data_IF_676306089934
#
_entry.id   IF_676306089934
#
_cell.length_a   1.000
_cell.length_b   1.000
_cell.length_c   1.000
_cell.angle_alpha   90.00
_cell.angle_beta   90.00
_cell.angle_gamma   90.00
#
_symmetry.space_group_name_H-M   'P 1'
#
loop_
_entity.id
_entity.type
_entity.pdbx_description
1 polymer ?
#
# COMPACT_ATOMS: atom_id res chain seq x y z
N UNK A 1 -41.23 4.75 2.28
CA UNK A 1 -40.71 5.15 1.18
C UNK A 1 -39.78 5.96 1.03
N UNK A 2 -38.66 6.10 1.47
CA UNK A 2 -37.34 7.30 1.06
C UNK A 2 -36.75 7.09 0.08
N UNK A 3 -36.82 8.10 -0.67
CA UNK A 3 -36.05 8.79 -2.18
C UNK A 3 -35.22 8.32 -2.58
N UNK A 4 -35.47 7.14 -3.33
CA UNK A 4 -34.73 6.72 -4.56
C UNK A 4 -33.66 7.22 -5.21
N UNK A 5 -34.25 8.48 -5.71
CA UNK A 5 -33.79 9.16 -6.70
C UNK A 5 -32.46 10.02 -6.16
N UNK A 6 -32.01 10.51 -4.79
CA UNK A 6 -31.34 10.73 -4.19
C UNK A 6 -29.79 10.22 -4.22
N UNK A 7 -30.10 8.97 -3.90
CA UNK A 7 -28.93 7.97 -3.86
C UNK A 7 -29.06 7.60 -5.55
N UNK A 8 -29.21 7.91 -6.50
CA UNK A 8 -29.13 7.51 -8.23
C UNK A 8 -27.96 8.69 -8.56
N UNK A 9 -28.48 9.84 -8.12
CA UNK A 9 -27.61 11.21 -8.72
C UNK A 9 -26.52 11.31 -7.53
N UNK A 10 -26.35 11.30 -6.52
CA UNK A 10 -25.37 11.22 -5.94
C UNK A 10 -24.18 9.77 -6.39
N UNK A 11 -24.84 8.74 -6.41
CA UNK A 11 -23.75 7.49 -6.95
C UNK A 11 -23.41 7.70 -8.52
N UNK A 12 -23.80 8.58 -8.98
CA UNK A 12 -23.33 9.27 -10.57
C UNK A 12 -22.99 10.07 -10.44
N UNK A 13 -22.71 11.10 -9.34
CA UNK A 13 -21.33 11.82 -9.05
C UNK A 13 -20.39 10.91 -8.36
N UNK A 14 -20.40 10.21 -7.79
CA UNK A 14 -19.45 9.76 -7.02
C UNK A 14 -18.57 8.73 -8.22
N UNK A 15 -19.70 8.02 -8.98
CA UNK A 15 -18.75 7.25 -9.96
C UNK A 15 -18.59 8.06 -11.08
N UNK A 16 -18.89 9.11 -11.56
CA UNK A 16 -18.23 10.11 -12.01
C UNK A 16 -17.23 10.96 -11.49
N UNK A 17 -17.09 11.20 -10.29
CA UNK A 17 -15.93 11.46 -9.56
C UNK A 17 -14.43 10.24 -9.69
N UNK A 18 -15.21 9.19 -9.54
CA UNK A 18 -14.31 8.13 -9.10
C UNK A 18 -13.44 7.96 -11.01
N UNK A 19 -14.81 8.31 -11.76
CA UNK A 19 -14.64 7.67 -13.41
C UNK A 19 -13.68 9.06 -14.25
N UNK A 20 -13.65 10.06 -13.30
CA UNK A 20 -12.54 11.41 -13.51
C UNK A 20 -11.49 10.87 -12.98
N UNK A 21 -11.76 10.60 -11.67
CA UNK A 21 -10.07 10.36 -10.77
C UNK A 21 -9.37 9.39 -12.11
N UNK A 22 -10.24 8.19 -12.33
CA UNK A 22 -9.60 6.92 -13.49
C UNK A 22 -9.20 8.12 -14.87
N UNK A 23 -9.83 9.22 -14.84
CA UNK A 23 -9.29 9.86 -16.31
C UNK A 23 -8.25 10.42 -16.09
N UNK A 24 -7.89 10.63 -14.99
CA UNK A 24 -6.51 11.36 -14.23
C UNK A 24 -5.38 10.55 -13.94
N UNK A 25 -5.05 9.71 -15.06
CA UNK A 25 -4.05 8.52 -14.49
C UNK A 25 -2.66 8.32 -15.61
N UNK A 26 -1.69 8.70 -15.09
CA UNK A 26 -0.46 8.16 -14.96
C UNK A 26 0.44 9.29 -14.04
N UNK A 27 0.78 8.87 -12.81
CA UNK A 27 1.73 9.48 -11.90
C UNK A 27 1.76 8.19 -11.64
N UNK A 28 3.16 8.12 -11.36
CA UNK A 28 3.48 6.91 -10.61
C UNK A 28 3.72 7.37 -9.37
N UNK A 29 3.55 6.22 -8.10
CA UNK A 29 3.65 6.39 -6.81
C UNK A 29 4.89 7.19 -6.32
N UNK A 30 5.72 6.43 -6.57
CA UNK A 30 7.43 6.92 -6.36
C UNK A 30 8.41 7.71 -7.38
N UNK A 31 7.58 9.07 -7.43
CA UNK A 31 8.47 9.87 -8.33
C UNK A 31 10.25 9.50 -7.67
N UNK A 32 10.80 9.69 -6.64
CA UNK A 32 12.25 9.39 -6.02
C UNK A 32 12.84 8.26 -6.79
N UNK A 33 12.16 7.41 -7.58
CA UNK A 33 12.35 6.07 -7.75
C UNK A 33 13.21 6.46 -8.94
N UNK A 34 12.35 7.62 -9.97
CA UNK A 34 12.65 7.33 -11.54
C UNK A 34 13.71 8.87 -12.05
N UNK A 35 13.13 9.78 -10.94
CA UNK A 35 14.22 11.41 -11.14
C UNK A 35 15.70 10.55 -11.42
N UNK A 36 15.92 10.97 -11.95
CA UNK A 36 17.80 10.79 -12.56
C UNK A 36 18.26 12.45 -11.82
N UNK A 37 19.27 12.15 -11.49
CA UNK A 37 20.37 13.19 -10.60
C UNK A 37 19.86 13.06 -9.18
N UNK A 38 19.75 14.54 -8.77
CA UNK A 38 19.50 14.62 -7.06
C UNK A 38 17.99 15.11 -7.14
N UNK A 39 17.10 14.50 -6.47
CA UNK A 39 15.99 15.10 -6.77
C UNK A 39 15.93 16.20 -5.58
N UNK A 40 15.28 17.18 -5.75
CA UNK A 40 14.80 18.44 -4.63
C UNK A 40 14.31 17.51 -3.71
N UNK A 41 14.99 18.23 -2.45
CA UNK A 41 14.63 17.95 -1.49
C UNK A 41 13.61 18.44 -0.78
N UNK A 42 12.84 17.76 0.25
CA UNK A 42 11.61 18.22 0.88
C UNK A 42 12.07 19.47 2.02
N UNK A 43 11.12 20.43 1.66
CA UNK A 43 11.44 21.64 2.35
C UNK A 43 9.87 21.23 3.32
N UNK A 44 10.07 21.66 4.41
CA UNK A 44 9.58 21.44 5.33
C UNK A 44 8.19 22.53 5.21
N UNK A 45 8.36 23.75 5.02
CA UNK A 45 7.21 25.05 4.30
C UNK A 45 6.15 24.07 3.43
N UNK A 46 7.16 23.17 2.63
CA UNK A 46 6.09 22.76 1.58
C UNK A 46 4.35 21.99 2.00
N UNK A 47 4.81 21.34 3.62
CA UNK A 47 3.93 20.94 3.76
C UNK A 47 2.77 21.87 4.49
N UNK A 48 3.04 23.72 5.00
CA UNK A 48 2.34 24.54 5.20
C UNK A 48 2.14 25.26 4.04
N UNK A 49 2.21 25.20 2.72
CA UNK A 49 1.86 25.96 1.57
C UNK A 49 0.33 25.94 1.18
N UNK A 50 0.16 26.61 0.83
CA UNK A 50 -1.41 26.57 0.23
C UNK A 50 -1.99 25.74 -0.89
N UNK A 51 -0.94 25.27 -1.63
CA UNK A 51 -1.21 23.80 -2.44
C UNK A 51 -1.32 22.84 -1.75
N UNK A 52 -0.37 22.67 -0.66
CA UNK A 52 -0.49 21.54 0.45
C UNK A 52 -1.68 21.22 0.49
N UNK A 53 -1.63 22.47 1.62
CA UNK A 53 -3.16 22.72 2.46
C UNK A 53 -4.31 22.73 1.82
N UNK A 54 -4.29 22.84 0.51
CA UNK A 54 -5.86 23.11 -0.40
C UNK A 54 -5.76 21.60 -1.01
N UNK A 55 -5.11 21.28 -0.97
CA UNK A 55 -4.74 19.57 -1.34
C UNK A 55 -5.85 18.79 -0.46
N UNK A 56 -4.74 18.35 0.87
CA UNK A 56 -5.17 17.67 2.17
C UNK A 56 -6.79 18.01 2.49
N UNK A 57 -6.92 19.51 2.48
CA UNK A 57 -8.05 20.05 3.14
C UNK A 57 -9.35 19.23 2.30
N UNK A 58 -9.32 19.35 0.57
CA UNK A 58 -10.15 18.50 -0.62
C UNK A 58 -10.08 17.25 0.06
N UNK A 59 -8.86 16.15 0.10
CA UNK A 59 -8.96 14.85 0.76
C UNK A 59 -9.51 15.05 1.69
N UNK A 60 -9.53 15.32 2.72
CA UNK A 60 -10.20 15.61 4.02
C UNK A 60 -11.67 15.51 4.00
N UNK A 61 -12.18 16.61 3.21
CA UNK A 61 -13.58 16.69 2.90
C UNK A 61 -14.23 15.50 2.53
N UNK A 62 -13.43 14.84 1.13
CA UNK A 62 -14.01 13.92 0.52
C UNK A 62 -13.87 12.45 0.88
N UNK A 63 -12.93 12.56 2.38
CA UNK A 63 -12.89 11.05 3.03
C UNK A 63 -13.87 11.17 3.77
N UNK A 64 -14.55 12.21 4.86
CA UNK A 64 -15.18 12.50 5.44
C UNK A 64 -17.03 12.29 5.25
N UNK A 65 -17.14 13.09 3.70
CA UNK A 65 -18.38 12.91 2.67
C UNK A 65 -18.66 11.30 2.09
N UNK A 66 -17.45 10.23 2.02
CA UNK A 66 -17.56 9.40 1.69
C UNK A 66 -17.48 8.12 3.04
N UNK A 67 -16.93 8.45 3.82
CA UNK A 67 -17.30 8.00 5.34
C UNK A 67 -18.38 7.84 5.55
N UNK A 68 -19.30 9.05 5.64
CA UNK A 68 -20.81 9.57 5.66
C UNK A 68 -21.62 8.16 4.98
N UNK A 69 -21.39 8.70 3.61
CA UNK A 69 -22.11 7.70 2.54
C UNK A 69 -21.94 5.90 2.74
N UNK A 70 -20.28 5.71 3.33
CA UNK A 70 -19.91 4.23 3.06
C UNK A 70 -21.22 3.66 4.63
N UNK A 71 -20.84 4.62 5.25
CA UNK A 71 -21.83 4.04 6.56
C UNK A 71 -23.12 4.26 6.91
N UNK A 72 -23.99 4.74 5.79
CA UNK A 72 -25.63 4.92 5.60
C UNK A 72 -25.71 3.63 4.66
N UNK A 73 -24.90 3.34 3.90
CA UNK A 73 -24.38 1.69 3.08
C UNK A 73 -24.46 0.45 4.33
N UNK A 74 -24.66 0.61 5.34
CA UNK A 74 -24.15 -0.22 6.37
C UNK A 74 -22.60 -0.70 5.99
N UNK A 75 -21.76 -0.01 5.74
CA UNK A 75 -20.38 -0.33 5.24
C UNK A 75 -19.80 -1.25 4.13
N UNK A 76 -21.28 -1.59 3.20
CA UNK A 76 -20.90 -2.20 2.23
C UNK A 76 -20.33 -1.42 1.00
N UNK A 77 -19.30 -2.11 0.29
CA UNK A 77 -18.38 -1.61 -0.91
C UNK A 77 -19.41 -1.60 -2.19
N UNK A 78 -19.02 -1.00 -3.02
CA UNK A 78 -19.75 -0.39 -4.17
C UNK A 78 -19.43 -1.64 -4.86
N UNK A 79 -18.20 -2.23 -4.67
CA UNK A 79 -17.55 -3.44 -5.69
C UNK A 79 -18.12 -5.06 -4.43
N UNK A 80 -18.89 -6.08 -5.56
CA UNK A 80 -19.51 -7.19 -4.25
C UNK A 80 -18.28 -7.94 -3.85
N UNK A 81 -18.26 -7.94 -2.62
CA UNK A 81 -17.32 -9.43 -1.78
C UNK A 81 -17.58 -10.46 -2.56
N UNK A 82 -16.56 -11.20 -2.51
CA UNK A 82 -16.48 -12.53 -2.69
C UNK A 82 -17.83 -13.58 -2.65
N UNK A 83 -18.27 -13.39 -1.60
CA UNK A 83 -19.59 -13.99 -1.36
C UNK A 83 -20.43 -13.71 -2.46
N UNK A 84 -20.78 -13.10 -2.65
CA UNK A 84 -21.67 -12.54 -3.50
C UNK A 84 -21.36 -13.26 -4.68
N UNK A 85 -20.34 -13.32 -5.13
CA UNK A 85 -19.67 -13.90 -6.85
C UNK A 85 -19.64 -15.64 -6.17
N UNK A 86 -20.07 -16.51 -5.25
CA UNK A 86 -20.30 -17.72 -5.01
C UNK A 86 -19.03 -18.13 -4.06
N UNK A 87 -18.30 -17.34 -3.48
CA UNK A 87 -17.35 -18.08 -2.33
C UNK A 87 -18.53 -18.51 -1.24
N UNK A 88 -17.69 -19.66 -0.97
CA UNK A 88 -18.06 -20.34 0.45
C UNK A 88 -17.48 -19.95 1.32
N UNK A 89 -18.04 -20.10 2.81
CA UNK A 89 -17.09 -19.68 3.68
C UNK A 89 -15.82 -21.12 4.13
N UNK A 90 -15.89 -22.01 3.77
CA UNK A 90 -14.95 -23.35 3.48
C UNK A 90 -13.84 -22.37 2.23
N UNK A 91 -14.17 -22.33 1.32
CA UNK A 91 -13.41 -21.57 0.35
C UNK A 91 -12.35 -20.26 0.85
N UNK A 92 -13.03 -19.25 1.43
CA UNK A 92 -12.52 -18.00 2.48
C UNK A 92 -11.69 -18.67 3.13
N UNK A 93 -12.09 -19.97 4.00
CA UNK A 93 -11.19 -20.24 5.39
C UNK A 93 -9.91 -20.66 4.62
N UNK A 94 -9.83 -21.68 3.50
CA UNK A 94 -8.72 -21.60 2.98
C UNK A 94 -8.20 -20.46 2.37
N UNK A 95 -8.60 -19.89 1.70
CA UNK A 95 -7.60 -18.54 0.90
C UNK A 95 -7.48 -18.06 2.08
N UNK A 96 -7.54 -18.00 3.43
CA UNK A 96 -7.18 -17.29 4.46
C UNK A 96 -6.07 -17.85 4.85
N UNK A 97 -5.78 -18.99 4.94
CA UNK A 97 -4.59 -20.14 5.02
C UNK A 97 -3.47 -19.66 4.25
N UNK A 98 -3.57 -19.22 3.13
CA UNK A 98 -2.81 -18.77 1.91
C UNK A 98 -1.71 -17.34 2.02
N UNK A 99 -2.76 -16.66 2.59
CA UNK A 99 -2.22 -14.85 2.75
C UNK A 99 -1.03 -15.07 3.79
N UNK A 100 -0.71 -15.58 4.60
CA UNK A 100 0.61 -16.01 4.80
C UNK A 100 1.60 -16.37 3.67
N UNK A 101 1.67 -17.17 3.15
CA UNK A 101 1.95 -17.78 2.03
C UNK A 101 2.78 -16.56 0.88
N UNK A 102 1.11 -15.94 0.20
CA UNK A 102 0.94 -14.89 -0.84
C UNK A 102 2.01 -13.16 -0.26
N UNK A 103 1.48 -13.20 0.72
CA UNK A 103 2.30 -12.34 1.52
C UNK A 103 3.85 -12.20 1.73
N UNK A 104 4.10 -12.91 2.42
CA UNK A 104 5.40 -13.88 2.29
C UNK A 104 6.42 -14.10 0.86
N UNK A 105 5.83 -14.47 -0.44
CA UNK A 105 6.28 -14.21 -1.33
C UNK A 105 6.20 -13.10 -2.15
N UNK A 106 5.64 -12.09 -1.60
CA UNK A 106 5.44 -10.66 -2.04
C UNK A 106 6.46 -9.83 -1.68
N UNK A 107 7.02 -10.15 -0.37
CA UNK A 107 7.54 -9.39 0.15
C UNK A 107 9.16 -9.75 0.08
N UNK A 108 9.29 -11.31 0.18
CA UNK A 108 10.48 -11.78 -0.26
C UNK A 108 11.42 -11.65 -1.67
N UNK A 109 10.49 -11.41 -2.35
CA UNK A 109 10.92 -11.64 -3.71
C UNK A 109 11.65 -9.71 -3.80
N UNK A 110 11.17 -8.78 -3.41
CA UNK A 110 11.92 -7.25 -3.05
C UNK A 110 12.77 -7.47 -2.73
N UNK A 111 12.97 -8.24 -0.97
CA UNK A 111 13.81 -8.15 -0.53
C UNK A 111 15.11 -8.52 -0.55
N UNK A 112 15.22 -9.81 -1.42
CA UNK A 112 16.25 -10.38 -2.10
C UNK A 112 16.94 -9.87 -3.17
N UNK A 113 15.63 -8.79 -3.94
CA UNK A 113 16.51 -7.81 -5.51
C UNK A 113 17.17 -7.38 -4.53
N UNK A 114 16.81 -5.99 -3.57
CA UNK A 114 17.46 -5.55 -3.03
C UNK A 114 18.18 -5.70 -2.46
N UNK A 115 18.48 -6.54 -1.08
CA UNK A 115 19.13 -7.03 -0.28
C UNK A 115 20.23 -7.62 -1.60
N UNK A 116 20.48 -7.88 -2.33
CA UNK A 116 21.50 -8.37 -3.34
C UNK A 116 22.19 -6.98 -3.67
N UNK A 117 21.35 -5.96 -4.52
CA UNK A 117 21.61 -4.83 -5.39
C UNK A 117 22.26 -3.84 -3.83
N UNK A 118 22.28 -4.16 -2.94
CA UNK A 118 22.53 -3.19 -1.25
C UNK A 118 21.44 -2.14 -1.33
N UNK A 119 20.52 -2.20 -1.56
CA UNK A 119 19.59 -0.92 -1.71
C UNK A 119 18.35 -1.80 -0.25
N UNK A 120 18.17 -0.56 0.62
CA UNK A 120 17.42 -1.25 1.32
C UNK A 120 15.59 -0.72 1.16
N UNK A 121 14.71 -1.49 1.14
CA UNK A 121 13.16 -1.59 1.16
C UNK A 121 13.18 -0.65 -0.27
N UNK A 122 13.80 0.19 -1.14
CA UNK A 122 13.29 0.68 -2.27
C UNK A 122 14.60 1.24 -3.06
N UNK A 123 14.85 1.32 -4.31
CA UNK A 123 15.46 1.60 -5.50
C UNK A 123 16.91 2.46 -5.02
N UNK A 124 16.05 3.43 -5.13
CA UNK A 124 16.70 4.81 -4.52
C UNK A 124 18.03 4.94 -2.95
N UNK A 125 17.40 3.55 -2.15
CA UNK A 125 17.76 4.12 -0.74
C UNK A 125 18.84 2.80 -0.75
N UNK A 126 20.27 3.64 -0.68
CA UNK A 126 21.85 3.23 -1.23
C UNK A 126 22.68 3.87 0.12
N UNK A 127 22.47 3.31 0.98
CA UNK A 127 23.26 3.21 2.03
C UNK A 127 25.03 3.20 1.44
N UNK A 128 25.76 3.83 2.39
CA UNK A 128 27.35 3.67 2.24
C UNK A 128 27.95 1.94 2.24
N UNK A 129 28.84 1.70 1.64
CA UNK A 129 29.80 0.49 1.92
C UNK A 129 30.91 1.08 3.47
N UNK A 130 30.94 0.22 4.05
CA UNK A 130 30.63 -1.50 3.82
C UNK A 130 28.86 -1.77 4.17
N UNK A 131 28.39 -0.89 4.79
CA UNK A 131 27.10 -0.90 5.23
C UNK A 131 26.04 -1.53 5.23
N UNK A 132 25.61 -0.98 3.47
CA UNK A 132 25.27 -1.74 2.49
C UNK A 132 24.83 -3.23 1.68
N UNK A 133 26.32 -3.81 1.97
CA UNK A 133 26.53 -5.23 2.02
C UNK A 133 25.76 -5.81 3.64
N UNK A 134 26.00 -5.75 4.66
CA UNK A 134 25.42 -6.02 5.87
C UNK A 134 23.97 -5.88 6.27
N UNK A 135 23.53 -4.75 5.99
CA UNK A 135 22.37 -4.77 5.92
C UNK A 135 21.69 -5.26 4.43
N UNK A 136 22.23 -5.62 3.27
CA UNK A 136 21.76 -6.09 2.23
C UNK A 136 21.42 -7.66 3.01
N UNK A 137 22.31 -8.33 3.28
CA UNK A 137 22.59 -9.52 4.52
C UNK A 137 21.65 -10.03 5.07
N UNK A 138 21.11 -8.80 6.00
CA UNK A 138 20.22 -9.11 6.72
C UNK A 138 18.58 -8.92 5.66
N UNK A 139 18.46 -8.07 4.78
CA UNK A 139 17.41 -8.78 3.88
C UNK A 139 17.05 -9.49 3.45
N UNK A 140 18.43 -10.17 2.69
CA UNK A 140 18.22 -11.71 1.91
C UNK A 140 17.58 -12.63 3.46
N UNK A 141 18.19 -12.65 4.44
CA UNK A 141 17.87 -13.56 5.49
C UNK A 141 16.44 -13.48 5.83
N UNK A 142 15.57 -12.32 6.05
CA UNK A 142 14.17 -11.93 6.45
C UNK A 142 13.48 -12.37 5.31
N UNK A 143 14.06 -11.97 4.15
CA UNK A 143 13.45 -12.80 2.62
C UNK A 143 13.37 -14.46 2.48
N UNK A 144 14.57 -14.90 3.00
CA UNK A 144 14.53 -16.27 3.06
C UNK A 144 13.67 -17.30 4.43
N UNK A 145 13.62 -16.50 5.59
CA UNK A 145 13.02 -16.30 6.18
C UNK A 145 11.32 -16.58 6.48
N UNK A 146 10.91 -15.62 5.64
CA UNK A 146 9.84 -15.26 5.24
C UNK A 146 9.57 -16.71 3.91
N UNK A 147 10.03 -16.43 2.94
CA UNK A 147 9.94 -17.32 1.71
C UNK A 147 9.53 -19.12 2.22
N UNK A 148 10.77 -19.36 3.10
CA UNK A 148 10.14 -21.14 3.62
C UNK A 148 8.74 -20.70 4.54
N UNK A 149 9.32 -19.77 5.79
CA UNK A 149 8.55 -19.87 6.95
C UNK A 149 9.12 -20.37 8.26
N UNK A 150 10.56 -20.55 8.05
CA UNK A 150 11.47 -20.70 8.92
C UNK A 150 11.99 -19.09 9.91
N UNK A 151 11.87 -19.57 11.45
CA UNK A 151 11.94 -18.60 12.37
C UNK A 151 10.90 -17.38 11.91
N UNK A 152 9.85 -17.22 11.74
CA UNK A 152 9.29 -15.94 11.10
C UNK A 152 9.36 -15.09 11.62
N UNK A 153 8.60 -15.20 12.68
CA UNK A 153 8.36 -13.82 14.03
C UNK A 153 9.51 -13.78 14.22
N UNK A 154 10.55 -14.38 14.48
CA UNK A 154 12.78 -13.64 14.65
C UNK A 154 12.24 -12.51 13.56
N UNK A 155 12.40 -13.09 12.44
CA UNK A 155 12.52 -12.26 11.55
C UNK A 155 12.09 -11.31 11.17
N UNK A 156 10.51 -11.24 11.19
CA UNK A 156 9.80 -10.51 11.58
C UNK A 156 9.83 -9.24 12.47
N UNK A 157 10.53 -9.53 13.76
CA UNK A 157 11.35 -8.03 14.34
C UNK A 157 12.28 -7.97 14.15
N UNK A 158 13.31 -8.52 13.45
CA UNK A 158 14.41 -8.28 12.47
C UNK A 158 14.21 -7.47 11.63
N UNK A 159 12.76 -7.53 10.56
CA UNK A 159 12.16 -6.68 9.68
C UNK A 159 12.03 -5.36 10.63
N UNK A 160 11.35 -5.52 11.68
CA UNK A 160 10.88 -4.17 12.05
C UNK A 160 12.09 -3.18 12.84
N UNK A 161 13.16 -3.76 13.67
CA UNK A 161 14.49 -3.37 13.66
C UNK A 161 15.45 -2.46 12.06
N UNK A 162 14.88 -3.49 11.42
CA UNK A 162 15.29 -3.48 10.27
C UNK A 162 15.12 -1.97 9.88
N UNK A 163 13.88 -1.49 9.60
CA UNK A 163 13.43 -0.59 9.37
C UNK A 163 13.34 0.92 10.07
N UNK A 164 13.35 0.12 11.67
CA UNK A 164 13.96 1.81 12.71
C UNK A 164 15.40 2.30 12.58
N UNK A 165 16.29 0.96 11.68
CA UNK A 165 17.42 1.25 11.62
C UNK A 165 17.78 2.32 10.01
N UNK A 166 16.66 1.64 9.05
CA UNK A 166 16.74 2.50 8.16
C UNK A 166 16.42 3.73 8.03
N UNK A 167 15.08 4.65 9.29
CA UNK A 167 15.20 5.76 9.84
C UNK A 167 15.95 6.54 9.98
N UNK A 168 17.43 5.45 11.22
CA UNK A 168 17.97 6.50 11.61
C UNK A 168 19.37 6.99 10.36
N UNK A 169 19.31 5.52 9.48
CA UNK A 169 20.30 5.65 8.39
C UNK A 169 20.01 6.69 7.61
N UNK A 170 18.97 6.39 6.72
CA UNK A 170 18.53 7.06 5.54
C UNK A 170 17.83 8.51 5.56
N UNK A 171 17.30 8.42 6.91
CA UNK A 171 16.03 9.37 7.35
C UNK A 171 14.62 9.20 7.58
N UNK A 172 13.78 9.60 8.28
CA UNK A 172 12.20 9.08 8.51
C UNK A 172 11.73 9.06 7.00
N UNK A 173 11.88 10.26 6.73
CA UNK A 173 11.33 10.42 5.44
C UNK A 173 11.30 9.09 4.53
N UNK A 174 12.25 8.52 4.17
CA UNK A 174 12.61 7.32 3.47
C UNK A 174 11.46 5.87 4.32
N UNK A 175 11.33 5.87 5.33
CA UNK A 175 11.28 4.98 6.65
C UNK A 175 9.61 4.87 6.10
N UNK A 176 9.43 5.89 6.39
CA UNK A 176 7.95 6.18 6.68
C UNK A 176 6.85 6.18 4.82
N UNK A 177 7.95 5.93 4.11
CA UNK A 177 7.01 5.97 2.63
C UNK A 177 7.26 4.21 2.55
N UNK A 178 8.20 3.86 3.64
CA UNK A 178 8.19 2.21 3.16
C UNK A 178 7.53 1.55 4.58
N UNK A 179 6.56 2.36 4.37
CA UNK A 179 5.57 2.05 6.31
C UNK A 179 5.15 0.60 6.40
N UNK A 180 4.21 0.10 5.00
CA UNK A 180 4.48 -1.36 4.33
C UNK A 180 5.47 -2.56 5.24
N UNK A 181 6.44 -2.51 5.00
CA UNK A 181 7.52 -3.12 5.47
C UNK A 181 7.29 -3.32 6.80
N UNK A 182 6.71 -2.34 8.37
CA UNK A 182 6.65 -2.25 9.51
C UNK A 182 5.17 -3.13 9.51
N UNK A 183 4.08 -2.71 8.82
CA UNK A 183 2.86 -2.97 8.15
C UNK A 183 3.22 -4.95 8.29
N UNK A 184 4.26 -5.49 7.71
CA UNK A 184 4.26 -6.75 7.47
C UNK A 184 5.05 -7.84 8.55
N UNK A 185 6.13 -6.77 9.20
CA UNK A 185 6.35 -7.47 10.18
C UNK A 185 5.79 -7.30 11.54
N UNK A 186 4.55 -6.64 11.64
CA UNK A 186 3.68 -6.69 12.93
C UNK A 186 2.95 -8.11 12.15
N UNK A 187 2.37 -7.91 10.71
CA UNK A 187 1.49 -8.82 10.48
C UNK A 187 2.46 -10.95 10.79
N UNK A 188 3.34 -10.74 10.12
CA UNK A 188 4.29 -11.29 10.14
C UNK A 188 4.58 -12.00 12.15
N UNK A 189 4.89 -11.13 13.02
CA UNK A 189 4.93 -11.53 14.25
C UNK A 189 3.32 -11.95 14.74
N UNK A 190 2.41 -11.31 14.25
CA UNK A 190 1.00 -11.76 15.04
C UNK A 190 0.42 -13.14 14.26
N UNK A 191 0.60 -13.14 13.06
CA UNK A 191 0.08 -14.10 12.49
C UNK A 191 1.23 -15.22 11.67
N UNK A 192 2.58 -15.31 12.08
CA UNK A 192 3.43 -16.22 11.81
C UNK A 192 3.19 -16.23 10.22
N UNK A 193 3.75 -17.57 9.64
CA UNK A 193 3.77 -18.30 8.22
C UNK A 193 2.54 -18.90 7.61
N UNK A 194 1.85 -19.25 8.91
CA UNK A 194 0.54 -20.03 8.84
C UNK A 194 1.00 -21.32 8.44
N UNK A 195 -0.10 -21.95 7.63
CA UNK A 195 -0.73 -23.66 7.76
C UNK A 195 0.68 -24.38 6.99
N UNK A 196 1.39 -23.42 6.04
CA UNK A 196 2.42 -24.15 5.27
C UNK A 196 3.69 -23.50 5.55
N UNK A 197 4.08 -23.52 6.79
CA UNK A 197 5.62 -22.93 7.55
C UNK A 197 6.73 -23.94 8.14
N UNK A 198 7.62 -23.88 7.23
CA UNK A 198 8.35 -24.78 8.66
C UNK A 198 8.69 -24.21 9.83
N UNK A 199 8.37 -23.55 10.35
CA UNK A 199 8.40 -23.05 11.73
C UNK A 199 7.00 -24.00 12.46
N UNK A 200 5.89 -24.30 11.75
CA UNK A 200 4.79 -24.91 12.11
C UNK A 200 5.37 -26.78 12.03
N UNK A 201 6.19 -27.52 11.08
CA UNK A 201 7.12 -28.67 10.99
C UNK A 201 7.66 -29.18 12.17
N UNK A 202 8.51 -27.48 12.45
CA UNK A 202 10.09 -27.96 13.47
C UNK A 202 9.66 -27.27 14.33
N UNK A 203 8.94 -26.25 15.10
CA UNK A 203 9.01 -25.41 15.81
C UNK A 203 7.86 -24.87 15.85
N UNK A 204 6.83 -25.71 16.68
CA UNK A 204 5.69 -25.48 16.80
C UNK A 204 5.13 -24.65 18.01
N UNK A 205 6.00 -24.58 18.64
CA UNK A 205 5.92 -23.50 19.77
C UNK A 205 6.49 -22.14 19.80
N UNK A 206 6.69 -21.67 18.74
CA UNK A 206 6.81 -21.17 18.28
C UNK A 206 5.73 -20.28 17.51
N UNK A 207 4.57 -20.82 16.83
CA UNK A 207 2.87 -20.41 16.17
C UNK A 207 2.67 -19.25 17.66
N UNK A 208 2.15 -18.12 16.68
CA UNK A 208 1.57 -17.23 17.42
C UNK A 208 -0.04 -17.54 18.39
N UNK A 209 0.18 -16.60 19.06
CA UNK A 209 -1.13 -17.32 20.17
C UNK A 209 -2.75 -16.95 19.21
N UNK A 210 -3.27 -17.41 19.70
CA UNK A 210 -4.80 -17.04 18.74
C UNK A 210 -5.33 -15.56 18.59
N UNK A 211 -5.04 -14.78 20.21
CA UNK A 211 -5.23 -13.62 20.97
C UNK A 211 -4.15 -12.30 19.70
N UNK A 212 -3.26 -12.89 19.17
CA UNK A 212 -2.61 -11.97 18.37
C UNK A 212 -3.13 -12.24 16.41
N UNK A 213 -3.77 -13.01 16.34
CA UNK A 213 -4.23 -13.60 14.54
C UNK A 213 -5.07 -11.78 13.99
N UNK A 214 -5.76 -11.57 15.05
CA UNK A 214 -6.79 -10.39 14.51
C UNK A 214 -6.44 -9.06 14.14
N UNK A 215 -5.02 -8.68 14.68
CA UNK A 215 -4.03 -7.61 14.95
C UNK A 215 -3.11 -7.47 13.36
N UNK A 216 -2.74 -8.64 13.00
CA UNK A 216 -2.03 -8.57 11.69
C UNK A 216 -2.79 -7.85 10.36
N UNK A 217 -3.99 -8.35 10.30
CA UNK A 217 -4.58 -7.39 8.67
C UNK A 217 -4.67 -5.74 8.86
N UNK A 218 -5.00 -5.68 10.47
CA UNK A 218 -5.42 -4.51 10.57
C UNK A 218 -3.79 -3.38 10.56
N UNK A 219 -3.16 -3.94 10.93
CA UNK A 219 -1.48 -3.24 10.91
C UNK A 219 -1.54 -3.25 9.62
N UNK A 220 -1.58 -4.17 8.22
CA UNK A 220 -1.43 -4.31 6.95
C UNK A 220 -2.17 -2.91 6.17
N UNK A 221 -3.28 -2.87 6.62
CA UNK A 221 -4.51 -2.14 6.35
C UNK A 221 -4.15 -0.55 6.21
N UNK A 222 -3.55 -0.28 7.80
CA UNK A 222 -3.14 0.82 7.81
C UNK A 222 -1.90 1.48 7.57
N UNK A 223 -0.82 0.22 7.92
CA UNK A 223 0.66 0.90 7.17
C UNK A 223 0.67 1.10 5.32
N UNK A 224 -0.20 0.35 5.19
CA UNK A 224 -0.18 0.73 3.39
C UNK A 224 -1.19 1.97 2.99
N UNK A 225 -2.12 1.92 4.03
CA UNK A 225 -2.75 3.01 3.84
C UNK A 225 -2.28 4.62 4.12
N UNK A 226 -1.50 4.23 5.51
CA UNK A 226 -0.82 5.47 5.80
C UNK A 226 0.76 5.95 5.31
N UNK A 227 1.11 4.93 4.50
CA UNK A 227 2.46 5.02 3.48
C UNK A 227 1.98 6.10 2.21
N UNK A 228 0.58 5.28 1.20
CA UNK A 228 0.53 5.99 0.61
C UNK A 228 0.12 7.62 0.83
N UNK A 229 -0.64 7.58 1.81
CA UNK A 229 -0.61 8.80 2.54
C UNK A 229 0.71 10.03 2.62
N UNK A 230 1.87 9.28 2.82
CA UNK A 230 2.64 9.98 3.19
C UNK A 230 3.48 10.21 1.82
N UNK A 231 3.72 9.33 1.10
CA UNK A 231 4.29 9.53 -0.53
C UNK A 231 3.40 10.97 -0.91
N UNK A 232 2.09 10.57 -1.07
CA UNK A 232 1.28 11.54 -1.93
C UNK A 232 1.90 12.80 -1.00
N UNK A 233 2.35 13.17 0.48
CA UNK A 233 2.40 13.87 0.59
C UNK A 233 4.17 14.82 0.23
N UNK A 234 4.84 13.84 0.46
CA UNK A 234 6.31 14.30 0.18
C UNK A 234 6.91 14.12 -0.85
N UNK A 235 6.36 13.37 -1.79
CA UNK A 235 6.96 13.23 -2.92
C UNK A 235 5.98 14.37 -3.90
N UNK A 236 4.54 14.08 -3.75
CA UNK A 236 4.05 15.38 -4.68
C UNK A 236 3.53 16.89 -4.15
N UNK A 237 2.57 16.62 -3.08
CA UNK A 237 1.81 18.18 -2.45
C UNK A 237 2.81 19.20 -1.71
N UNK A 238 3.89 18.33 -0.91
CA UNK A 238 4.74 19.54 -0.25
C UNK A 238 6.22 19.29 -0.79
N UNK A 239 6.62 18.80 -2.14
CA UNK A 239 7.52 18.91 -3.10
C UNK A 239 7.07 18.74 -4.22
N UNK A 240 6.27 19.77 -4.54
CA UNK A 240 5.87 20.05 -5.91
C UNK A 240 6.83 20.16 -7.13
N UNK A 241 8.04 20.98 -6.60
CA UNK A 241 9.68 20.87 -7.54
C UNK A 241 9.70 19.47 -8.04
N UNK A 242 9.67 18.21 -6.94
CA UNK A 242 9.88 16.87 -7.39
C UNK A 242 8.87 16.36 -8.50
N UNK A 243 7.70 16.28 -8.16
CA UNK A 243 6.72 16.48 -9.33
C UNK A 243 6.84 16.63 -10.54
N UNK A 244 6.74 17.71 -10.75
CA UNK A 244 7.48 19.10 -11.55
C UNK A 244 8.81 18.35 -12.75
N UNK A 245 9.57 18.39 -11.60
CA UNK A 245 10.65 17.84 -12.45
C UNK A 245 10.55 16.17 -12.99
N UNK A 246 9.52 15.40 -12.01
CA UNK A 246 9.46 14.15 -12.56
C UNK A 246 8.33 14.30 -14.08
N UNK A 247 7.50 14.97 -14.07
CA UNK A 247 6.83 15.82 -15.36
C UNK A 247 7.97 15.66 -16.46
N UNK A 248 8.46 16.88 -16.42
CA UNK A 248 9.89 17.40 -17.05
C UNK A 248 10.32 16.06 -17.82
N UNK A 249 11.10 14.77 -17.13
CA UNK A 249 11.83 13.81 -17.33
C UNK A 249 10.93 12.85 -18.28
N UNK A 250 9.34 12.72 -17.83
CA UNK A 250 8.88 11.46 -18.27
C UNK A 250 7.36 12.03 -19.51
N UNK A 251 7.36 12.94 -19.16
CA UNK A 251 6.04 13.62 -20.21
C UNK A 251 4.65 12.70 -19.74
N UNK A 252 4.50 12.54 -18.17
CA UNK A 252 3.29 12.18 -17.87
C UNK A 252 2.35 12.84 -17.79
N UNK A 253 1.66 14.06 -18.44
CA UNK A 253 0.35 14.59 -18.06
C UNK A 253 -0.15 14.50 -19.60
N UNK A 254 -0.98 13.17 -19.54
CA UNK A 254 -1.55 12.90 -21.00
C UNK A 254 -2.82 13.44 -20.94
N UNK A 255 -3.38 14.56 -20.40
CA UNK A 255 -4.75 15.25 -20.32
C UNK A 255 -4.83 15.79 -21.76
N UNK A 256 -3.80 16.32 -22.11
CA UNK A 256 -4.43 17.02 -23.33
C UNK A 256 -4.73 16.28 -24.51
N UNK A 257 -3.77 14.75 -24.78
CA UNK A 257 -4.35 13.32 -25.44
C UNK A 257 -6.18 13.23 -25.01
N UNK A 258 -6.66 13.55 -24.03
CA UNK A 258 -7.55 13.24 -23.79
C UNK A 258 -9.12 14.64 -23.73
N UNK A 259 -7.97 15.42 -24.78
CA UNK A 259 -9.14 16.49 -24.74
C UNK A 259 -9.23 17.56 -23.34
N UNK A 260 -8.38 17.28 -22.23
CA UNK A 260 -8.58 18.43 -21.01
C UNK A 260 -7.79 18.38 -20.55
N UNK A 261 -7.03 19.52 -21.58
CA UNK A 261 -5.34 19.78 -21.12
C UNK A 261 -5.71 20.75 -20.07
N UNK A 262 -4.86 19.95 -18.96
CA UNK A 262 -4.42 20.58 -17.57
C UNK A 262 -3.16 20.88 -17.51
N UNK A 263 -2.71 22.10 -16.76
CA UNK A 263 -1.48 22.25 -17.05
C UNK A 263 -0.99 21.43 -15.57
N UNK A 264 0.77 21.51 -15.93
CA UNK A 264 1.15 20.35 -15.07
C UNK A 264 1.08 20.52 -13.32
N UNK A 265 1.42 21.61 -12.77
CA UNK A 265 0.98 21.86 -11.43
C UNK A 265 -0.74 21.70 -10.71
N UNK A 266 -1.67 21.81 -12.16
CA UNK A 266 -3.37 20.91 -11.95
C UNK A 266 -3.18 19.44 -11.63
N UNK A 267 -2.50 18.52 -12.45
CA UNK A 267 -2.31 17.43 -12.57
C UNK A 267 -1.32 17.15 -11.30
N UNK A 268 -0.69 17.52 -11.35
CA UNK A 268 0.76 17.23 -9.74
C UNK A 268 -0.43 17.35 -8.46
N UNK A 269 -1.45 18.06 -8.53
CA UNK A 269 -2.60 18.91 -7.33
C UNK A 269 -3.46 17.21 -7.44
N UNK A 270 -4.09 17.16 -8.67
CA UNK A 270 -5.09 15.91 -8.60
C UNK A 270 -4.36 14.54 -8.19
N UNK A 271 -3.14 14.40 -9.01
CA UNK A 271 -2.24 13.05 -8.70
C UNK A 271 -1.97 13.05 -7.14
N UNK A 272 -1.84 13.88 -6.55
CA UNK A 272 -1.11 13.89 -5.18
C UNK A 272 -2.58 14.09 -4.35
N UNK A 273 -3.67 14.54 -4.92
CA UNK A 273 -4.37 14.19 -3.86
C UNK A 273 -5.51 12.99 -3.73
N UNK A 274 -5.66 12.36 -5.15
CA UNK A 274 -5.71 11.22 -5.41
C UNK A 274 -4.83 9.93 -4.66
N UNK A 275 -3.60 10.35 -4.68
CA UNK A 275 -3.14 9.25 -4.07
C UNK A 275 -3.21 9.51 -2.42
N UNK A 276 -3.49 10.62 -1.68
CA UNK A 276 -4.08 10.96 -0.46
C UNK A 276 -5.28 10.05 0.05
N UNK A 277 -5.96 10.52 -1.07
CA UNK A 277 -7.20 9.75 -0.83
C UNK A 277 -7.49 7.97 -0.70
N UNK A 278 -6.46 8.12 -1.77
CA UNK A 278 -6.33 6.09 -1.68
C UNK A 278 -6.25 6.08 -0.41
N UNK A 279 -4.87 6.49 0.26
CA UNK A 279 -4.05 5.96 1.24
C UNK A 279 -5.23 6.36 2.88
N UNK A 280 -6.18 7.18 2.78
CA UNK A 280 -7.10 8.01 3.19
C UNK A 280 -8.15 6.39 3.90
N UNK A 281 -8.58 6.58 2.89
CA UNK A 281 -10.01 5.32 2.66
C UNK A 281 -9.09 4.07 2.84
N UNK A 282 -7.84 3.40 2.76
CA UNK A 282 -7.76 2.57 2.72
C UNK A 282 -7.08 1.87 4.29
N UNK A 283 -6.37 2.83 5.26
CA UNK A 283 -6.43 3.72 6.19
C UNK A 283 -7.50 3.38 6.99
N UNK A 284 -8.47 4.18 6.92
CA UNK A 284 -10.02 4.21 7.43
C UNK A 284 -10.70 3.04 7.18
N UNK A 285 -10.20 2.50 6.06
CA UNK A 285 -11.11 0.93 5.29
C UNK A 285 -12.45 1.62 4.79
N UNK A 286 -12.59 2.42 4.10
CA UNK A 286 -13.51 3.14 3.29
C UNK A 286 -13.67 2.68 2.24
N UNK A 287 -14.47 1.85 1.69
CA UNK A 287 -14.65 1.19 0.58
C UNK A 287 -13.58 0.59 -0.09
N UNK A 288 -12.56 -0.19 0.99
CA UNK A 288 -11.78 -0.85 0.40
C UNK A 288 -11.39 -1.84 -0.85
N UNK A 289 -12.22 -2.23 -1.42
CA UNK A 289 -12.09 -2.91 -2.18
C UNK A 289 -12.74 -2.10 -3.99
N UNK A 290 -13.29 -1.21 -3.73
CA UNK A 290 -12.60 0.10 -4.68
C UNK A 290 -12.37 0.70 -5.08
N UNK A 291 -11.46 1.11 -3.87
CA UNK A 291 -10.06 1.51 -3.90
C UNK A 291 -8.97 0.70 -3.96
N UNK A 292 -8.76 -0.58 -3.60
CA UNK A 292 -7.64 -1.29 -4.47
C UNK A 292 -8.08 -1.35 -5.74
N UNK A 293 -8.74 -2.07 -6.09
CA UNK A 293 -9.58 -1.73 -7.93
C UNK A 293 -8.75 -0.31 -8.45
N UNK A 294 -9.33 0.58 -8.21
CA UNK A 294 -9.00 2.02 -8.62
C UNK A 294 -7.11 2.01 -8.75
N UNK A 295 -6.24 1.91 -7.74
CA UNK A 295 -5.07 1.73 -7.32
C UNK A 295 -4.25 0.93 -8.02
N UNK A 296 -5.17 -0.16 -8.35
CA UNK A 296 -4.08 -1.37 -8.91
C UNK A 296 -4.55 -0.74 -11.04
N UNK A 297 -5.67 0.20 -11.03
CA UNK A 297 -5.63 0.67 -12.73
C UNK A 297 -4.64 1.76 -13.02
N UNK A 298 -4.22 2.28 -11.73
CA UNK A 298 -3.08 3.79 -11.86
C UNK A 298 -1.72 2.65 -11.72
N UNK A 299 -1.57 2.16 -10.70
CA UNK A 299 0.18 1.18 -10.80
C UNK A 299 0.55 0.40 -12.25
N UNK A 300 -0.58 -0.21 -12.72
CA UNK A 300 -0.34 -1.02 -13.69
C UNK A 300 -0.45 0.02 -15.14
N UNK A 301 -1.05 0.81 -15.56
CA UNK A 301 -0.54 1.68 -16.87
C UNK A 301 0.77 2.12 -16.35
N UNK A 302 1.57 2.54 -15.35
CA UNK A 302 2.83 3.13 -15.21
C UNK A 302 3.82 1.62 -15.38
N UNK A 303 3.73 0.38 -15.11
CA UNK A 303 4.29 -0.65 -14.97
C UNK A 303 4.61 -1.00 -16.50
N UNK A 304 4.32 -0.41 -17.56
CA UNK A 304 4.71 -0.67 -18.94
C UNK A 304 5.42 0.66 -19.39
N UNK A 305 5.81 1.42 -18.62
CA UNK A 305 6.44 2.80 -18.35
C UNK A 305 8.03 2.63 -18.17
N UNK A 306 7.80 1.96 -16.99
CA UNK A 306 8.87 1.78 -16.10
C UNK A 306 9.62 0.71 -15.32
N UNK A 307 8.98 -0.22 -16.30
CA UNK A 307 9.54 -1.74 -16.71
C UNK A 307 9.47 -2.09 -15.30
N UNK A 308 11.46 -3.61 -14.90
CA UNK A 308 11.00 -4.03 -13.82
C UNK A 308 10.92 -3.30 -12.69
N UNK A 309 11.29 -2.42 -12.37
CA UNK A 309 12.18 -1.63 -11.18
C UNK A 309 10.54 -1.00 -10.18
N UNK A 310 9.72 -0.96 -11.18
CA UNK A 310 8.39 -0.22 -10.75
C UNK A 310 7.73 -1.42 -10.23
N UNK A 311 7.93 -2.44 -11.23
CA UNK A 311 7.16 -4.14 -10.34
C UNK A 311 7.48 -4.55 -9.51
N UNK A 312 9.07 -4.98 -9.16
CA UNK A 312 9.35 -5.09 -8.12
C UNK A 312 9.67 -4.23 -6.89
N UNK A 313 9.37 -2.92 -6.87
CA UNK A 313 9.06 -2.29 -6.00
C UNK A 313 7.73 -1.90 -5.30
N UNK A 314 6.90 -2.46 -5.80
CA UNK A 314 5.27 -2.18 -6.48
C UNK A 314 5.12 -4.03 -5.92
N UNK A 315 5.96 -4.89 -5.61
CA UNK A 315 5.27 -6.26 -5.23
C UNK A 315 4.94 -5.68 -3.78
N UNK A 316 5.48 -5.91 -3.40
CA UNK A 316 4.98 -5.51 -1.39
C UNK A 316 3.40 -5.21 -1.13
N UNK A 317 3.35 -3.90 -2.27
CA UNK A 317 2.04 -3.61 -2.54
C UNK A 317 0.47 -4.45 -3.14
N UNK A 318 1.41 -5.00 -4.10
CA UNK A 318 0.61 -6.18 -5.01
C UNK A 318 -0.12 -6.98 -4.02
N UNK A 319 0.64 -7.40 -3.50
CA UNK A 319 0.44 -8.89 -2.15
C UNK A 319 -0.57 -8.08 -0.70
N UNK A 320 -0.25 -7.28 -0.51
CA UNK A 320 -1.09 -6.38 0.11
C UNK A 320 -2.73 -6.39 0.14
N UNK A 321 -2.62 -5.82 -1.04
CA UNK A 321 -3.87 -5.36 -1.92
C UNK A 321 -4.60 -6.61 -2.30
N UNK A 322 -4.10 -7.36 -3.02
CA UNK A 322 -4.94 -8.78 -3.28
C UNK A 322 -5.50 -9.19 -2.14
N UNK A 323 -4.80 -9.22 -1.18
CA UNK A 323 -5.22 -9.95 0.44
C UNK A 323 -6.62 -9.21 0.76
N UNK A 324 -5.99 -7.72 0.83
CA UNK A 324 -7.17 -7.10 1.11
C UNK A 324 -8.47 -6.26 0.62
N UNK A 325 -8.49 -6.99 -0.63
CA UNK A 325 -9.54 -6.99 -1.52
C UNK A 325 -10.49 -8.02 -1.73
N UNK A 326 -10.04 -9.29 -0.97
CA UNK A 326 -10.57 -10.15 -0.42
C UNK A 326 -11.11 -10.10 1.15
N UNK A 327 -10.40 -9.36 1.96
CA UNK A 327 -10.80 -9.41 3.03
C UNK A 327 -11.29 -7.89 3.57
N UNK A 328 -12.52 -7.94 4.57
CA UNK A 328 -13.17 -7.22 5.07
C UNK A 328 -13.21 -7.68 6.57
N UNK A 329 -13.15 -6.39 7.21
CA UNK A 329 -13.05 -6.69 9.04
C UNK A 329 -14.54 -6.75 9.64
N UNK A 330 -14.73 -8.07 10.22
CA UNK A 330 -16.14 -8.48 10.39
C UNK A 330 -16.43 -9.57 11.68
N UNK A 331 -16.88 -9.76 12.23
CA UNK A 331 -16.98 -11.02 13.12
C UNK A 331 -16.87 -12.22 12.51
N UNK A 332 -17.64 -12.63 11.51
CA UNK A 332 -17.86 -13.57 10.11
C UNK A 332 -16.39 -13.61 10.19
N UNK A 333 -15.69 -12.69 9.25
CA UNK A 333 -14.10 -12.88 8.79
C UNK A 333 -12.89 -13.00 10.00
N UNK A 334 -13.30 -12.44 10.90
CA UNK A 334 -12.25 -12.72 12.24
C UNK A 334 -12.19 -14.53 12.26
N UNK A 335 -13.87 -14.79 12.43
CA UNK A 335 -13.33 -16.64 12.31
C UNK A 335 -13.10 -17.01 11.20
N UNK A 336 -13.80 -17.02 10.35
CA UNK A 336 -13.16 -17.84 9.04
C UNK A 336 -11.40 -17.40 9.06
N UNK A 337 -10.55 -16.33 9.30
CA UNK A 337 -9.56 -16.06 9.40
C UNK A 337 -8.75 -16.76 10.55
N UNK A 338 -9.48 -17.00 11.20
CA UNK A 338 -8.57 -17.99 12.57
C UNK A 338 -8.78 -19.20 12.26
N UNK A 339 -9.67 -20.00 11.70
CA UNK A 339 -10.11 -21.08 10.63
C UNK A 339 -9.17 -21.81 10.13
N UNK A 340 -9.31 -20.64 9.19
CA UNK A 340 -8.05 -20.67 7.80
C UNK A 340 -6.59 -20.59 8.50
N UNK A 341 -6.10 -20.19 9.51
CA UNK A 341 -4.84 -19.71 9.65
C UNK A 341 -4.57 -21.32 10.84
N UNK A 342 -5.47 -21.79 11.60
CA UNK A 342 -5.31 -22.91 12.63
C UNK A 342 -4.79 -24.09 11.77
N UNK A 343 -5.42 -24.45 10.43
CA UNK A 343 -5.50 -25.71 9.84
C UNK A 343 -4.12 -25.72 9.50
#
# INVERSE_FOLDING_TARGET
>A
MRSIGSDQTFMKTITAGLAGLMLATSASAHEKWFVAGQPPALEPSGFISPFCLSAVGAAVAITLVAAFFWRKRNKRDLIPGPERLGATDEGLARFYGWVPVVLGVHFAVPLLVLGVQGRLFSPNNAPAAPLNYLLGTVEIAIALSFLYGGLTRLFAVALGLLWVAGAALLGWEIALENLHYLGVAIFFYCTGRGPCSIDRLIFPNLEPSPALLDRGMTALRISIGAGFAFVALTEKLANPALAQLFLEQHQLNFTGALGLAMSDTAFIWCAGTTELLIGLFLAFGIFPRTIIIAAWGVINLTLTLFSWVELVGHLPIYGIMAVLLVWAPSEKTTILWRRGIAR
#
